data_IF_606220089857
#
_entry.id   IF_606220089857
#
_cell.length_a   1.000
_cell.length_b   1.000
_cell.length_c   1.000
_cell.angle_alpha   90.00
_cell.angle_beta   90.00
_cell.angle_gamma   90.00
#
_symmetry.space_group_name_H-M   'P 1'
#
loop_
_entity.id
_entity.type
_entity.pdbx_description
1 polymer ?
#
# COMPACT_ATOMS: atom_id res chain seq x y z
N UNK A 1 30.40 -43.60 -2.29
CA UNK A 1 29.68 -43.58 -2.98
C UNK A 1 28.33 -44.39 -2.48
N UNK A 2 28.45 -45.70 -2.78
CA UNK A 2 26.95 -46.27 -1.81
C UNK A 2 26.74 -45.59 -0.87
N UNK A 3 27.61 -45.81 -0.23
CA UNK A 3 26.97 -45.42 1.49
C UNK A 3 26.32 -43.75 1.50
N UNK A 4 27.17 -42.98 1.41
CA UNK A 4 26.63 -41.54 1.07
C UNK A 4 25.29 -41.45 1.04
N UNK A 5 24.86 -41.75 0.01
CA UNK A 5 24.08 -42.21 -0.61
C UNK A 5 22.93 -42.71 0.09
N UNK A 6 23.30 -43.85 0.73
CA UNK A 6 22.34 -44.65 1.97
C UNK A 6 21.83 -43.14 2.95
N UNK A 7 22.84 -42.83 3.48
CA UNK A 7 23.13 -41.55 4.52
C UNK A 7 21.90 -40.82 4.58
N UNK A 8 22.44 -40.13 2.97
CA UNK A 8 21.34 -38.81 2.56
C UNK A 8 19.88 -39.37 2.30
N UNK A 9 19.36 -40.51 1.95
CA UNK A 9 17.99 -41.42 2.38
C UNK A 9 17.66 -40.84 3.40
N UNK A 10 18.01 -41.44 4.59
CA UNK A 10 17.74 -41.13 6.13
C UNK A 10 17.65 -39.86 6.38
N UNK A 11 18.48 -39.19 5.48
CA UNK A 11 18.43 -37.63 5.98
C UNK A 11 19.71 -37.41 7.92
N UNK A 12 20.35 -39.16 7.98
CA UNK A 12 21.01 -38.56 9.28
C UNK A 12 22.39 -38.03 8.76
N UNK A 13 22.88 -36.97 9.39
CA UNK A 13 24.17 -35.98 8.90
C UNK A 13 25.08 -37.16 9.47
N UNK A 14 26.27 -37.21 8.87
CA UNK A 14 27.67 -38.36 8.75
C UNK A 14 28.08 -37.66 10.04
N UNK A 15 27.94 -36.67 10.69
CA UNK A 15 28.71 -36.67 12.09
C UNK A 15 27.92 -37.57 13.14
N UNK A 16 26.69 -37.61 13.06
CA UNK A 16 25.83 -38.86 14.05
C UNK A 16 26.46 -39.97 13.41
N UNK A 17 26.72 -40.20 12.84
CA UNK A 17 27.22 -41.72 12.37
C UNK A 17 28.95 -41.88 12.46
N UNK A 18 29.22 -40.84 13.35
CA UNK A 18 31.23 -40.80 13.90
C UNK A 18 32.12 -40.60 12.84
N UNK A 19 31.19 -40.35 11.66
CA UNK A 19 32.62 -40.12 10.14
C UNK A 19 33.24 -38.44 10.77
N UNK A 20 34.09 -38.32 11.24
CA UNK A 20 34.66 -37.26 11.80
C UNK A 20 35.79 -36.39 10.42
N UNK A 21 36.03 -36.62 9.40
CA UNK A 21 36.72 -36.20 8.48
C UNK A 21 36.84 -35.23 8.43
N UNK A 22 36.49 -33.80 8.38
CA UNK A 22 36.81 -32.50 9.04
C UNK A 22 35.68 -31.96 10.48
N UNK A 23 35.23 -32.41 11.29
CA UNK A 23 34.25 -31.74 12.06
C UNK A 23 34.97 -31.39 13.14
N UNK A 24 34.17 -30.10 13.64
CA UNK A 24 34.97 -29.75 14.84
C UNK A 24 33.63 -29.25 15.52
N UNK A 25 33.60 -29.09 16.75
CA UNK A 25 32.34 -29.27 18.05
C UNK A 25 31.03 -28.63 17.41
N UNK A 26 31.48 -27.32 16.53
CA UNK A 26 30.27 -26.62 16.37
C UNK A 26 29.74 -27.39 15.35
N UNK A 27 30.08 -27.97 14.03
CA UNK A 27 29.67 -28.79 13.04
C UNK A 27 29.12 -29.94 13.84
N UNK A 28 29.44 -30.38 15.20
CA UNK A 28 28.48 -31.76 15.50
C UNK A 28 27.08 -30.93 15.63
N UNK A 29 27.52 -30.00 16.66
CA UNK A 29 26.43 -28.82 17.52
C UNK A 29 25.20 -28.84 16.38
N UNK A 30 25.94 -28.28 15.40
CA UNK A 30 25.06 -28.36 14.13
C UNK A 30 24.58 -29.22 13.69
N UNK A 31 25.05 -30.09 13.19
CA UNK A 31 24.75 -31.17 12.97
C UNK A 31 23.08 -31.96 13.65
N UNK A 32 23.61 -32.21 15.03
CA UNK A 32 22.33 -32.67 15.88
C UNK A 32 21.49 -31.95 15.70
N UNK A 33 21.12 -30.11 15.70
CA UNK A 33 20.09 -29.81 15.58
C UNK A 33 19.13 -29.84 14.02
N UNK A 34 20.23 -30.08 12.94
CA UNK A 34 19.66 -30.67 11.53
C UNK A 34 18.97 -31.24 12.00
N UNK A 35 19.74 -32.34 12.43
CA UNK A 35 19.20 -33.92 12.59
C UNK A 35 17.78 -33.83 13.54
N UNK A 36 18.22 -33.50 14.28
CA UNK A 36 16.79 -33.09 15.23
C UNK A 36 15.54 -32.57 14.49
N UNK A 37 15.92 -31.43 14.10
CA UNK A 37 14.71 -30.52 13.62
C UNK A 37 14.12 -30.97 11.91
N UNK A 38 15.03 -31.84 11.21
CA UNK A 38 14.88 -32.10 9.82
C UNK A 38 14.22 -33.67 9.63
N UNK A 39 14.85 -34.13 10.71
CA UNK A 39 14.67 -35.66 10.51
C UNK A 39 13.81 -36.32 11.53
N UNK A 40 13.90 -36.35 12.90
CA UNK A 40 13.48 -36.37 13.99
C UNK A 40 11.82 -36.03 14.30
N UNK A 41 12.11 -34.70 14.43
CA UNK A 41 10.53 -33.70 14.50
C UNK A 41 9.40 -34.07 13.83
N UNK A 42 9.75 -34.14 12.31
CA UNK A 42 9.20 -34.94 11.51
C UNK A 42 8.34 -36.27 11.49
N UNK A 43 9.00 -37.29 12.27
CA UNK A 43 8.90 -38.67 12.21
C UNK A 43 8.34 -38.69 14.10
N UNK A 44 8.60 -37.79 14.83
CA UNK A 44 7.87 -37.61 16.48
C UNK A 44 6.34 -37.18 15.86
N UNK A 45 5.94 -36.18 15.21
CA UNK A 45 5.06 -35.40 14.94
C UNK A 45 3.42 -36.51 14.09
N UNK A 46 4.27 -36.66 13.14
CA UNK A 46 3.70 -38.17 12.31
C UNK A 46 3.32 -39.43 13.04
N UNK A 47 4.02 -39.92 14.33
CA UNK A 47 3.96 -40.66 15.33
C UNK A 47 2.58 -40.32 16.34
N UNK A 48 2.94 -39.29 16.76
CA UNK A 48 2.22 -38.22 17.80
C UNK A 48 0.76 -38.10 16.95
N UNK A 49 0.47 -37.90 15.79
CA UNK A 49 -0.94 -37.91 15.20
C UNK A 49 -1.32 -39.16 14.99
N UNK A 50 -0.64 -40.49 14.42
CA UNK A 50 -0.81 -41.78 14.14
C UNK A 50 -1.27 -41.87 15.96
N UNK A 51 -1.02 -41.57 16.58
CA UNK A 51 -0.98 -42.51 18.32
C UNK A 51 -2.33 -41.70 19.23
N UNK A 52 -2.29 -40.28 18.00
CA UNK A 52 -3.52 -39.53 18.97
C UNK A 52 -4.59 -39.96 17.89
N UNK A 53 -4.57 -40.38 16.91
CA UNK A 53 -6.21 -40.53 16.20
C UNK A 53 -6.32 -42.59 16.63
N UNK A 54 -5.22 -43.09 16.65
CA UNK A 54 -5.59 -44.71 17.29
C UNK A 54 -6.00 -44.83 18.37
N UNK A 55 -4.96 -44.46 19.54
CA UNK A 55 -4.85 -44.76 20.56
C UNK A 55 -5.37 -44.01 21.72
N UNK A 56 -5.39 -42.68 21.97
CA UNK A 56 -6.55 -41.62 22.18
C UNK A 56 -7.56 -42.15 22.70
N UNK A 57 -8.60 -42.07 21.90
CA UNK A 57 -9.97 -42.94 21.70
C UNK A 57 -10.20 -43.85 22.28
N UNK A 58 -9.50 -44.70 22.78
CA UNK A 58 -9.59 -46.01 23.37
C UNK A 58 -9.62 -45.74 24.86
N UNK A 59 -8.63 -44.40 25.53
CA UNK A 59 -8.76 -43.59 26.80
C UNK A 59 -9.76 -42.82 26.78
N UNK A 60 -9.50 -41.32 26.59
CA UNK A 60 -10.34 -40.38 26.73
C UNK A 60 -10.08 -39.37 25.56
N UNK A 61 -11.19 -38.72 24.89
CA UNK A 61 -10.99 -37.63 23.77
C UNK A 61 -10.60 -36.61 24.49
N UNK A 62 -10.41 -35.83 25.38
CA UNK A 62 -9.97 -35.26 25.98
C UNK A 62 -8.44 -35.20 25.90
N UNK A 63 -8.06 -36.08 26.05
CA UNK A 63 -6.07 -35.85 26.24
C UNK A 63 -5.72 -35.80 24.76
N UNK A 64 -4.60 -34.94 24.93
CA UNK A 64 -3.57 -34.26 23.84
C UNK A 64 -2.52 -35.02 24.52
N UNK A 65 -2.25 -36.22 23.70
CA UNK A 65 -0.88 -36.59 23.48
C UNK A 65 0.67 -36.00 23.12
N UNK A 66 1.40 -35.55 23.49
CA UNK A 66 2.54 -34.89 23.21
C UNK A 66 3.19 -35.38 23.40
N UNK A 67 4.98 -35.07 22.98
CA UNK A 67 6.26 -35.33 23.13
C UNK A 67 7.14 -33.85 23.41
N UNK A 68 8.05 -34.34 24.50
CA UNK A 68 9.39 -33.20 24.64
C UNK A 68 10.17 -32.63 23.26
N UNK A 69 10.37 -31.90 22.84
CA UNK A 69 10.70 -31.24 21.64
C UNK A 69 11.97 -32.07 21.77
N UNK A 70 12.87 -32.60 21.17
CA UNK A 70 14.37 -33.22 20.79
C UNK A 70 15.16 -32.00 20.12
N UNK A 71 14.85 -31.08 19.72
CA UNK A 71 15.42 -29.89 19.09
C UNK A 71 16.06 -29.09 20.33
N UNK A 72 16.89 -29.34 20.42
CA UNK A 72 17.34 -28.17 21.85
C UNK A 72 17.61 -27.05 20.96
N UNK A 73 17.06 -25.75 21.55
CA UNK A 73 16.53 -24.34 20.94
C UNK A 73 17.82 -23.74 21.15
N UNK A 74 18.04 -22.74 20.20
CA UNK A 74 19.74 -22.49 20.09
C UNK A 74 19.71 -21.29 21.10
N UNK A 75 20.57 -22.06 22.51
CA UNK A 75 20.57 -21.10 23.23
C UNK A 75 21.69 -20.33 23.25
N UNK A 76 22.32 -20.48 22.24
CA UNK A 76 23.19 -18.88 21.90
C UNK A 76 22.82 -18.38 21.50
N UNK A 77 21.62 -17.86 20.59
CA UNK A 77 20.59 -16.77 20.11
C UNK A 77 19.68 -16.53 20.96
N UNK A 78 19.46 -17.15 21.98
CA UNK A 78 18.56 -16.72 23.07
C UNK A 78 19.27 -15.81 24.17
N UNK A 79 20.26 -16.59 24.57
CA UNK A 79 21.33 -16.27 25.51
C UNK A 79 21.84 -14.29 24.81
N UNK A 80 21.94 -14.29 23.12
CA UNK A 80 22.25 -12.84 22.44
C UNK A 80 20.99 -12.03 22.89
N UNK A 81 19.60 -12.52 22.54
CA UNK A 81 18.79 -11.55 22.48
C UNK A 81 18.71 -11.22 24.29
N UNK A 82 18.56 -11.72 25.11
CA UNK A 82 18.67 -11.75 26.40
C UNK A 82 19.89 -10.77 26.58
N UNK A 83 20.89 -11.06 26.28
CA UNK A 83 22.03 -9.89 26.77
C UNK A 83 21.92 -9.05 25.76
N UNK A 84 21.02 -8.71 24.61
CA UNK A 84 21.46 -7.27 24.28
C UNK A 84 19.96 -6.44 24.87
N UNK A 85 18.97 -7.09 24.95
CA UNK A 85 17.97 -6.55 25.16
C UNK A 85 16.94 -6.71 26.91
N UNK A 86 17.78 -6.62 28.11
CA UNK A 86 18.10 -7.21 29.47
C UNK A 86 16.70 -6.44 29.87
N UNK A 87 16.68 -5.55 29.45
CA UNK A 87 15.12 -4.49 30.05
C UNK A 87 14.01 -4.62 29.33
N UNK A 88 13.93 -5.27 28.52
CA UNK A 88 12.61 -6.12 27.89
C UNK A 88 11.63 -7.15 28.46
N UNK A 89 12.65 -7.89 29.42
CA UNK A 89 12.10 -8.87 30.02
C UNK A 89 11.66 -8.15 31.37
N UNK A 90 10.85 -9.25 32.56
CA UNK A 90 11.07 -8.80 33.70
C UNK A 90 12.47 -10.14 34.25
N UNK A 91 12.48 -9.44 35.80
CA UNK A 91 12.96 -10.21 36.75
C UNK A 91 12.41 -11.58 36.89
N UNK A 92 11.04 -12.05 36.97
CA UNK A 92 10.90 -13.05 36.65
C UNK A 92 10.94 -14.18 35.87
N UNK A 93 10.17 -13.34 34.51
CA UNK A 93 10.65 -13.83 32.98
C UNK A 93 12.32 -14.16 32.64
N UNK A 94 13.15 -13.53 33.21
CA UNK A 94 14.33 -14.00 32.94
C UNK A 94 14.52 -15.12 34.01
N UNK A 95 13.94 -15.46 35.31
CA UNK A 95 14.40 -16.32 36.77
C UNK A 95 13.67 -17.82 35.89
N UNK A 96 12.16 -17.44 35.49
CA UNK A 96 11.72 -18.67 34.66
C UNK A 96 12.91 -19.37 33.78
N UNK A 97 13.31 -18.68 32.57
CA UNK A 97 14.30 -18.69 31.34
C UNK A 97 15.41 -19.80 32.08
N UNK A 98 16.22 -18.58 33.08
CA UNK A 98 16.82 -19.70 33.70
C UNK A 98 17.03 -20.58 34.51
N UNK A 99 15.53 -21.37 35.03
CA UNK A 99 15.39 -22.32 35.39
C UNK A 99 15.28 -21.97 37.37
N UNK A 100 15.31 -20.69 37.53
CA UNK A 100 15.36 -20.19 39.04
C UNK A 100 13.99 -19.98 39.76
N UNK A 101 13.78 -20.39 40.81
CA UNK A 101 12.33 -19.93 41.51
C UNK A 101 12.00 -18.69 41.44
N UNK A 102 10.92 -18.25 41.03
CA UNK A 102 9.92 -16.95 40.80
C UNK A 102 9.96 -15.97 41.95
N UNK A 103 10.21 -14.93 42.13
CA UNK A 103 10.39 -14.37 43.23
C UNK A 103 8.96 -13.53 43.58
N UNK A 104 7.74 -14.23 42.86
CA UNK A 104 5.93 -13.40 43.33
C UNK A 104 6.49 -12.27 42.90
N UNK A 105 5.14 -11.33 43.60
CA UNK A 105 5.00 -10.45 42.66
C UNK A 105 6.25 -8.86 42.81
N UNK A 106 7.28 -8.86 43.87
CA UNK A 106 8.30 -8.05 43.72
C UNK A 106 9.64 -8.53 42.60
N UNK A 107 9.30 -9.70 41.42
CA UNK A 107 9.96 -9.61 40.26
C UNK A 107 9.40 -9.63 39.08
N UNK A 108 8.36 -8.96 39.07
CA UNK A 108 7.46 -8.10 37.72
C UNK A 108 7.77 -6.73 37.81
N UNK A 109 9.20 -6.24 37.79
CA UNK A 109 10.01 -5.33 37.93
C UNK A 109 11.16 -5.47 36.79
N UNK A 110 11.42 -4.17 35.67
CA UNK A 110 12.13 -4.41 34.69
C UNK A 110 13.30 -3.61 34.98
N UNK A 111 14.65 -4.18 34.21
CA UNK A 111 16.04 -3.14 34.71
C UNK A 111 15.79 -2.06 33.90
N UNK A 112 15.96 -0.67 34.44
CA UNK A 112 16.09 0.56 33.40
C UNK A 112 17.53 0.94 33.57
N UNK A 113 18.36 0.65 32.31
CA UNK A 113 19.44 1.24 32.12
C UNK A 113 19.62 2.80 33.24
N UNK A 114 20.51 2.63 33.78
CA UNK A 114 20.60 4.48 34.37
C UNK A 114 21.42 5.61 33.44
N UNK A 115 21.60 4.93 32.05
CA UNK A 115 22.91 6.00 31.20
C UNK A 115 22.12 5.77 29.94
N UNK A 116 20.94 5.62 29.58
CA UNK A 116 20.33 5.44 28.71
C UNK A 116 19.78 7.21 28.32
N UNK A 117 21.01 8.07 27.11
CA UNK A 117 21.04 9.43 26.82
C UNK A 117 19.93 9.43 25.26
N UNK A 118 18.72 9.66 25.68
CA UNK A 118 17.82 9.63 24.63
C UNK A 118 18.02 11.41 24.00
N UNK A 119 18.78 11.61 23.06
CA UNK A 119 18.60 12.72 22.52
C UNK A 119 17.72 12.77 21.55
N UNK A 120 17.08 13.77 21.88
CA UNK A 120 15.92 14.16 20.53
C UNK A 120 16.24 14.15 19.46
N UNK A 121 15.88 13.74 17.99
CA UNK A 121 15.88 13.92 16.87
C UNK A 121 15.90 15.63 16.92
N UNK A 122 17.20 16.23 16.30
CA UNK A 122 17.33 17.77 16.12
C UNK A 122 15.90 18.60 15.23
N UNK A 123 14.80 18.58 15.66
CA UNK A 123 13.24 19.44 15.00
C UNK A 123 12.53 19.82 15.91
N UNK A 124 13.08 20.52 17.24
CA UNK A 124 12.03 20.77 17.73
C UNK A 124 12.91 21.86 19.08
N UNK A 125 13.92 22.91 18.46
CA UNK A 125 14.69 23.66 18.68
C UNK A 125 14.20 25.08 18.46
N UNK A 126 12.60 25.77 18.51
CA UNK A 126 11.62 26.70 18.26
C UNK A 126 10.49 27.12 19.15
N UNK A 127 10.57 26.74 20.24
CA UNK A 127 9.52 27.67 21.33
C UNK A 127 10.42 28.56 22.10
N UNK A 128 10.04 30.09 22.25
CA UNK A 128 11.19 31.01 23.08
C UNK A 128 10.11 31.15 24.23
N UNK A 129 10.16 31.16 25.36
CA UNK A 129 9.47 31.90 26.68
C UNK A 129 9.77 33.59 26.85
N UNK A 130 8.65 34.31 27.52
CA UNK A 130 9.53 35.47 27.58
C UNK A 130 10.08 36.31 28.51
N UNK A 131 10.56 37.82 28.48
CA UNK A 131 11.41 38.51 29.09
C UNK A 131 10.58 39.39 29.60
N UNK A 132 10.54 39.55 30.89
CA UNK A 132 10.13 40.81 32.08
C UNK A 132 11.09 41.88 31.81
N UNK A 133 10.46 43.38 32.39
CA UNK A 133 11.16 44.56 32.11
C UNK A 133 11.91 44.61 32.49
N UNK A 134 12.76 46.00 32.01
CA UNK A 134 13.77 46.76 33.12
C UNK A 134 13.80 47.88 32.95
N UNK A 135 13.64 49.07 33.83
CA UNK A 135 13.70 50.56 33.94
C UNK A 135 15.12 51.11 33.09
N UNK A 136 15.57 52.69 32.93
CA UNK A 136 16.54 53.03 32.47
C UNK A 136 17.01 54.23 33.38
N UNK A 137 18.52 54.26 33.55
CA UNK A 137 19.67 55.55 33.56
C UNK A 137 19.50 56.05 32.34
N UNK A 138 19.79 57.30 32.77
CA UNK A 138 19.89 58.43 31.75
C UNK A 138 21.19 58.66 31.16
N UNK A 139 21.20 59.49 29.88
CA UNK A 139 22.42 59.48 29.29
C UNK A 139 23.31 60.55 29.39
N UNK A 140 24.97 60.51 29.12
CA UNK A 140 25.76 61.06 28.71
C UNK A 140 26.74 60.75 27.29
N UNK A 141 26.99 61.55 26.31
CA UNK A 141 27.74 62.04 25.35
C UNK A 141 29.14 60.78 25.25
N UNK A 142 28.74 61.17 23.59
CA UNK A 142 29.93 60.99 22.69
C UNK A 142 30.36 60.56 21.95
N UNK A 143 30.27 60.64 20.28
CA UNK A 143 31.45 59.89 19.37
C UNK A 143 31.01 58.74 18.89
N UNK A 144 30.66 58.89 17.94
CA UNK A 144 31.00 58.38 16.27
C UNK A 144 32.08 56.78 16.02
N UNK A 145 30.78 56.07 15.43
CA UNK A 145 31.27 55.99 14.49
C UNK A 145 30.55 54.52 13.77
N UNK A 146 30.14 54.32 12.77
CA UNK A 146 29.53 53.14 11.89
C UNK A 146 28.32 52.42 11.84
N UNK A 147 27.34 52.95 11.25
CA UNK A 147 26.19 52.27 10.79
C UNK A 147 26.53 50.75 10.33
N UNK A 148 25.50 50.25 9.75
CA UNK A 148 23.98 50.06 9.87
C UNK A 148 23.32 48.62 10.50
N UNK A 149 21.50 48.94 10.87
CA UNK A 149 21.26 47.85 11.62
C UNK A 149 20.66 47.25 9.96
N UNK A 150 19.81 46.40 10.66
CA UNK A 150 18.57 45.73 9.72
C UNK A 150 17.39 46.15 10.01
N UNK A 151 16.38 46.72 9.04
CA UNK A 151 14.78 47.14 9.35
C UNK A 151 14.32 46.05 8.62
N UNK A 152 13.18 45.82 9.18
CA UNK A 152 11.99 45.34 8.78
C UNK A 152 10.64 46.41 8.49
N UNK A 153 10.21 46.12 7.11
CA UNK A 153 9.32 46.77 6.52
C UNK A 153 7.95 46.38 7.04
N UNK A 154 7.11 46.60 7.66
CA UNK A 154 5.67 47.18 7.18
C UNK A 154 4.84 47.73 8.08
N UNK A 155 3.75 49.38 8.13
CA UNK A 155 4.05 50.20 6.34
C UNK A 155 3.51 51.46 7.65
N UNK A 156 3.47 52.46 6.30
CA UNK A 156 2.94 53.54 6.26
C UNK A 156 4.34 54.72 6.19
N UNK A 157 3.85 56.12 5.82
CA UNK A 157 3.28 56.64 4.49
C UNK A 157 4.53 57.94 4.16
N UNK A 158 4.94 58.20 2.72
CA UNK A 158 5.16 59.44 2.16
C UNK A 158 6.21 59.97 2.92
N UNK A 159 6.83 60.43 1.82
CA UNK A 159 7.12 61.35 0.49
C UNK A 159 8.80 61.67 0.66
N UNK A 160 8.66 62.14 -1.01
CA UNK A 160 9.99 62.87 -1.70
C UNK A 160 10.72 62.59 -1.18
N UNK A 161 12.17 62.49 -2.19
CA UNK A 161 12.49 63.13 -3.41
C UNK A 161 14.02 62.57 -3.76
N UNK A 162 14.06 61.87 -5.27
CA UNK A 162 14.93 62.05 -6.31
C UNK A 162 16.20 62.19 -6.46
N UNK A 163 16.92 61.16 -7.66
CA UNK A 163 17.95 62.01 -8.78
C UNK A 163 19.08 60.48 -8.72
N UNK A 164 18.72 60.08 -9.94
CA UNK A 164 19.08 60.40 -11.36
C UNK A 164 19.24 59.16 -12.21
N UNK A 165 18.96 58.78 -13.19
CA UNK A 165 18.92 59.43 -14.43
C UNK A 165 18.17 59.26 -15.57
N UNK A 166 16.86 59.12 -15.92
CA UNK A 166 16.22 58.91 -16.87
C UNK A 166 16.47 59.11 -18.05
N UNK A 167 16.82 58.48 -18.99
CA UNK A 167 16.80 58.91 -21.17
C UNK A 167 15.43 58.84 -21.56
N UNK A 168 15.14 60.02 -22.06
CA UNK A 168 13.60 60.38 -22.12
C UNK A 168 13.69 60.61 -23.32
N UNK A 169 14.01 59.16 -24.18
CA UNK A 169 13.92 59.18 -26.08
C UNK A 169 13.13 58.02 -26.27
N UNK A 170 12.29 57.20 -25.20
CA UNK A 170 11.75 56.25 -26.03
C UNK A 170 10.13 55.89 -26.13
N UNK A 171 9.24 56.35 -24.93
CA UNK A 171 8.05 56.59 -24.84
C UNK A 171 7.37 57.61 -24.96
N UNK A 172 7.92 58.75 -26.50
CA UNK A 172 6.83 59.36 -26.67
C UNK A 172 6.69 59.04 -28.34
N UNK A 173 7.10 57.63 -28.63
CA UNK A 173 7.17 57.11 -30.23
C UNK A 173 5.72 55.96 -30.59
N UNK A 174 5.41 55.86 -29.06
CA UNK A 174 4.28 54.60 -29.62
C UNK A 174 2.88 55.16 -28.65
N UNK A 175 2.37 56.18 -28.65
CA UNK A 175 1.08 56.78 -28.69
C UNK A 175 0.38 57.40 -29.65
N UNK A 176 0.67 57.09 -31.28
CA UNK A 176 0.24 57.61 -32.52
C UNK A 176 0.68 56.96 -33.69
N UNK A 177 0.14 55.54 -33.64
CA UNK A 177 -0.08 55.15 -34.64
C UNK A 177 -1.64 53.94 -34.80
N UNK A 178 -3.00 54.82 -35.23
CA UNK A 178 -3.60 53.80 -35.16
C UNK A 178 -3.57 52.66 -36.49
N UNK A 179 -3.55 51.51 -36.00
CA UNK A 179 -4.25 50.97 -37.25
C UNK A 179 -4.55 49.72 -36.29
N UNK A 180 -6.35 49.89 -36.81
CA UNK A 180 -7.08 48.78 -36.52
C UNK A 180 -6.96 47.13 -36.73
N UNK A 181 -6.27 46.11 -35.57
CA UNK A 181 -6.76 45.08 -35.61
C UNK A 181 -6.74 45.15 -34.09
N UNK A 182 -7.71 44.15 -33.96
CA UNK A 182 -8.91 43.66 -32.56
C UNK A 182 -8.62 43.11 -31.31
N UNK A 183 -8.81 43.02 -30.27
CA UNK A 183 -8.46 42.74 -29.20
C UNK A 183 -8.70 41.10 -29.27
N UNK A 184 -7.38 40.41 -28.31
CA UNK A 184 -7.51 39.29 -27.96
C UNK A 184 -7.45 38.21 -28.44
N UNK A 185 -6.57 37.69 -29.35
CA UNK A 185 -6.26 36.52 -29.95
C UNK A 185 -5.55 36.03 -28.45
N UNK A 186 -5.80 35.05 -27.66
CA UNK A 186 -4.66 34.29 -26.68
C UNK A 186 -4.17 33.39 -27.82
N UNK A 187 -2.67 33.70 -28.40
CA UNK A 187 -2.28 32.22 -29.62
C UNK A 187 -1.86 31.22 -28.85
N UNK A 188 -3.05 30.41 -29.08
CA UNK A 188 -2.94 29.46 -28.51
C UNK A 188 -1.75 28.36 -29.17
N UNK A 189 -1.04 28.49 -27.72
CA UNK A 189 0.55 27.25 -27.90
C UNK A 189 0.26 25.96 -28.55
N UNK A 190 1.14 25.21 -28.96
CA UNK A 190 1.52 23.79 -29.15
C UNK A 190 0.59 23.01 -28.26
N UNK A 191 0.88 23.33 -26.66
CA UNK A 191 0.35 22.84 -25.56
C UNK A 191 -1.01 22.92 -25.53
N UNK A 192 -1.36 24.12 -25.74
CA UNK A 192 -3.54 24.69 -25.45
C UNK A 192 -3.93 23.55 -26.57
N UNK A 193 -3.15 24.07 -27.96
CA UNK A 193 -4.24 22.79 -28.97
C UNK A 193 -3.87 21.19 -28.04
N UNK A 194 -2.92 20.85 -27.98
CA UNK A 194 -2.81 19.41 -27.51
C UNK A 194 -3.68 19.42 -25.87
N UNK A 195 -4.04 19.92 -25.22
CA UNK A 195 -4.74 19.94 -24.37
C UNK A 195 -6.27 19.95 -24.84
N UNK A 196 -6.70 21.04 -25.96
CA UNK A 196 -8.35 20.85 -26.68
C UNK A 196 -8.22 19.13 -26.91
N UNK A 197 -7.42 19.01 -27.88
CA UNK A 197 -7.78 17.46 -28.80
C UNK A 197 -8.17 16.61 -27.40
N UNK A 198 -7.00 15.90 -26.16
CA UNK A 198 -6.72 15.42 -25.90
C UNK A 198 -8.52 15.34 -24.77
N UNK A 199 -8.96 16.59 -24.28
CA UNK A 199 -9.66 16.86 -23.42
C UNK A 199 -10.85 16.18 -24.40
N UNK A 200 -10.72 16.89 -25.06
CA UNK A 200 -12.08 16.78 -26.28
C UNK A 200 -12.84 15.42 -26.44
N UNK A 201 -11.84 14.49 -26.81
CA UNK A 201 -12.04 13.23 -26.88
C UNK A 201 -12.34 11.94 -25.76
N UNK A 202 -11.08 11.76 -24.88
CA UNK A 202 -10.92 10.96 -23.82
C UNK A 202 -11.32 11.42 -22.33
N UNK A 203 -12.99 11.86 -22.38
CA UNK A 203 -13.75 11.94 -21.39
C UNK A 203 -13.96 11.15 -20.13
N UNK A 204 -13.90 11.41 -18.88
CA UNK A 204 -13.89 10.74 -18.05
C UNK A 204 -15.46 10.15 -17.52
N UNK A 205 -16.32 10.55 -18.35
CA UNK A 205 -18.18 9.92 -18.27
C UNK A 205 -17.73 8.68 -19.08
N UNK A 206 -17.07 8.35 -20.43
CA UNK A 206 -17.05 7.56 -21.18
C UNK A 206 -16.44 6.37 -20.11
N UNK A 207 -15.67 5.96 -19.50
CA UNK A 207 -15.25 5.33 -18.83
C UNK A 207 -15.77 5.12 -17.55
N UNK A 208 -16.81 6.19 -17.21
CA UNK A 208 -17.13 5.73 -15.69
C UNK A 208 -18.53 4.97 -16.67
N UNK A 209 -18.84 5.42 -17.79
CA UNK A 209 -20.39 4.48 -18.44
C UNK A 209 -19.82 3.31 -18.90
N UNK A 210 -18.80 3.37 -19.52
CA UNK A 210 -18.80 1.68 -19.89
C UNK A 210 -17.95 0.76 -19.34
N UNK A 211 -17.77 1.04 -17.81
CA UNK A 211 -16.86 -0.18 -17.09
C UNK A 211 -18.60 -0.18 -16.10
N UNK A 212 -19.08 0.84 -15.83
CA UNK A 212 -20.54 0.99 -14.71
C UNK A 212 -21.07 -0.61 -14.47
N UNK A 213 -21.15 -0.98 -15.83
CA UNK A 213 -21.97 -2.67 -15.15
C UNK A 213 -21.43 -3.44 -15.08
N UNK A 214 -19.46 -3.80 -15.79
CA UNK A 214 -18.80 -4.73 -15.33
C UNK A 214 -18.41 -4.82 -13.97
N UNK A 215 -18.30 -3.75 -13.77
CA UNK A 215 -17.91 -3.22 -11.84
C UNK A 215 -18.79 -3.98 -10.93
N UNK A 216 -19.99 -3.27 -11.45
CA UNK A 216 -21.51 -3.86 -10.77
C UNK A 216 -21.34 -5.27 -10.71
N UNK A 217 -21.67 -5.99 -11.84
CA UNK A 217 -21.81 -7.31 -11.92
C UNK A 217 -20.61 -7.99 -10.37
N UNK A 218 -18.91 -7.33 -10.61
CA UNK A 218 -18.02 -8.16 -9.83
C UNK A 218 -18.04 -7.72 -8.69
N UNK A 219 -18.88 -6.55 -7.98
CA UNK A 219 -19.00 -6.17 -6.64
C UNK A 219 -20.25 -7.36 -6.50
N UNK A 220 -21.48 -7.31 -7.23
CA UNK A 220 -22.74 -8.51 -6.91
C UNK A 220 -21.94 -9.96 -6.98
N UNK A 221 -21.36 -10.24 -7.58
CA UNK A 221 -20.30 -11.65 -7.48
C UNK A 221 -19.75 -11.62 -6.63
N UNK A 222 -18.99 -10.98 -6.46
CA UNK A 222 -17.92 -11.21 -4.72
C UNK A 222 -18.88 -11.00 -3.57
N UNK A 223 -20.07 -10.24 -3.68
CA UNK A 223 -20.74 -10.18 -2.40
C UNK A 223 -21.61 -11.57 -2.18
N UNK A 224 -22.30 -11.91 -3.21
CA UNK A 224 -22.85 -13.27 -3.53
C UNK A 224 -21.83 -14.30 -2.90
N UNK A 225 -20.43 -14.55 -3.25
CA UNK A 225 -19.77 -15.38 -3.03
C UNK A 225 -18.74 -15.53 -1.25
N UNK A 226 -19.49 -14.37 -1.31
CA UNK A 226 -18.93 -13.81 0.24
C UNK A 226 -20.19 -14.36 1.13
N UNK A 227 -21.01 -13.99 0.92
CA UNK A 227 -22.19 -14.49 1.81
C UNK A 227 -22.71 -16.55 1.94
N UNK A 228 -22.61 -16.98 0.86
CA UNK A 228 -22.38 -18.58 0.18
C UNK A 228 -21.39 -18.86 1.03
N UNK A 229 -20.05 -18.43 1.38
CA UNK A 229 -19.25 -18.98 2.16
C UNK A 229 -19.16 -18.39 3.33
N UNK A 230 -19.80 -17.70 3.82
CA UNK A 230 -20.54 -17.67 5.04
C UNK A 230 -21.23 -18.19 5.75
N UNK A 231 -21.97 -19.38 4.39
CA UNK A 231 -23.35 -20.19 4.59
C UNK A 231 -24.15 -18.87 5.36
N UNK A 232 -24.48 -18.29 4.80
CA UNK A 232 -25.68 -17.18 5.39
C UNK A 232 -26.58 -17.09 4.04
N UNK A 233 -27.89 -17.74 4.52
CA UNK A 233 -28.99 -17.58 3.75
C UNK A 233 -29.82 -16.30 3.60
N UNK A 234 -29.57 -14.83 3.33
CA UNK A 234 -29.69 -13.78 2.94
C UNK A 234 -29.31 -13.68 1.13
N UNK A 235 -30.52 -12.76 0.89
CA UNK A 235 -29.77 -12.41 -1.12
C UNK A 235 -29.29 -11.32 -0.65
N UNK A 236 -27.93 -11.06 -1.88
CA UNK A 236 -26.69 -9.85 -1.42
C UNK A 236 -27.71 -8.62 -2.16
N UNK A 237 -28.40 -8.02 -1.60
CA UNK A 237 -28.44 -6.87 -2.42
C UNK A 237 -27.73 -5.72 -2.45
N UNK A 238 -27.31 -5.49 -3.79
CA UNK A 238 -26.56 -4.67 -4.81
C UNK A 238 -27.40 -3.12 -4.33
N UNK A 239 -28.30 -2.88 -4.11
CA UNK A 239 -29.33 -1.46 -3.72
C UNK A 239 -28.97 -1.15 -2.54
N UNK A 240 -28.89 -1.36 -1.40
CA UNK A 240 -28.78 -1.31 -0.40
C UNK A 240 -27.86 0.13 -0.25
N UNK A 241 -28.52 1.44 0.29
CA UNK A 241 -27.75 2.43 0.53
C UNK A 241 -26.40 2.31 1.10
N UNK A 242 -25.64 1.32 2.19
CA UNK A 242 -24.67 1.05 2.52
C UNK A 242 -23.49 0.85 1.22
N UNK A 243 -23.45 -0.57 -0.06
CA UNK A 243 -23.61 -1.03 -1.05
C UNK A 243 -23.29 0.50 -1.78
N UNK A 244 -24.12 0.62 -2.05
CA UNK A 244 -24.22 1.94 -3.12
C UNK A 244 -23.26 3.18 -2.78
N UNK A 245 -22.80 3.40 -1.18
CA UNK A 245 -21.90 3.93 -0.78
C UNK A 245 -20.29 3.46 -0.96
N UNK A 246 -20.47 2.17 -0.66
CA UNK A 246 -18.99 1.43 -1.00
C UNK A 246 -18.96 1.38 -2.53
N UNK A 247 -19.78 1.29 -3.61
CA UNK A 247 -19.66 1.42 -4.48
C UNK A 247 -19.35 2.83 -5.33
N UNK A 248 -19.51 3.73 -4.76
CA UNK A 248 -19.62 5.21 -5.04
C UNK A 248 -18.16 5.80 -4.73
N UNK A 249 -17.65 5.35 -3.56
CA UNK A 249 -16.39 5.83 -3.36
C UNK A 249 -15.42 4.87 -4.55
N UNK A 250 -15.49 3.32 -4.44
CA UNK A 250 -15.03 2.78 -5.42
C UNK A 250 -14.78 3.44 -7.19
N UNK A 251 -15.96 4.41 -7.60
CA UNK A 251 -15.95 4.50 -8.69
C UNK A 251 -14.82 5.79 -9.15
N UNK A 252 -15.39 7.00 -8.06
CA UNK A 252 -14.95 7.93 -8.42
C UNK A 252 -13.01 8.08 -7.97
N UNK A 253 -12.66 7.08 -7.58
CA UNK A 253 -11.16 7.35 -7.07
C UNK A 253 -10.62 6.41 -8.68
N UNK A 254 -11.00 5.40 -8.79
CA UNK A 254 -10.61 4.66 -10.04
C UNK A 254 -10.35 5.50 -11.33
N UNK A 255 -11.54 6.14 -11.65
CA UNK A 255 -12.21 6.39 -12.84
C UNK A 255 -11.14 8.29 -13.47
N UNK A 256 -10.86 8.88 -12.21
CA UNK A 256 -10.04 9.56 -12.33
C UNK A 256 -8.86 9.36 -12.57
N UNK A 257 -8.04 8.37 -12.06
CA UNK A 257 -6.29 7.97 -11.89
C UNK A 257 -6.35 7.41 -13.21
N UNK A 258 -7.51 6.49 -14.18
CA UNK A 258 -6.82 6.07 -15.56
C UNK A 258 -7.11 6.83 -15.95
N UNK A 259 -7.90 8.01 -15.81
CA UNK A 259 -8.39 8.70 -17.46
C UNK A 259 -6.92 9.75 -17.45
N UNK A 260 -6.89 10.18 -15.98
CA UNK A 260 -5.39 11.28 -16.10
C UNK A 260 -4.28 10.82 -16.46
N UNK A 261 -3.62 9.58 -16.48
CA UNK A 261 -2.84 9.18 -17.14
C UNK A 261 -2.64 8.71 -18.94
N UNK A 262 -3.98 8.65 -19.40
CA UNK A 262 -4.17 8.70 -20.91
C UNK A 262 -4.13 9.87 -21.49
N UNK A 263 -4.80 10.74 -20.58
CA UNK A 263 -5.04 12.33 -21.02
C UNK A 263 -2.91 13.13 -20.89
N UNK A 264 -2.38 12.37 -20.02
CA UNK A 264 -0.90 12.58 -19.87
C UNK A 264 -0.36 12.29 -20.93
N UNK A 265 -0.39 11.24 -21.38
CA UNK A 265 0.22 10.51 -22.35
C UNK A 265 -0.43 11.05 -23.89
N UNK A 266 -1.35 11.12 -23.79
CA UNK A 266 -2.03 11.97 -25.02
C UNK A 266 -1.68 13.48 -25.63
N UNK A 267 -1.46 14.37 -24.32
CA UNK A 267 -0.97 15.45 -24.35
C UNK A 267 0.59 15.88 -24.47
N UNK A 268 1.12 15.11 -24.20
CA UNK A 268 2.73 14.92 -24.28
C UNK A 268 3.11 14.58 -25.61
N UNK A 269 2.34 13.62 -26.40
CA UNK A 269 2.42 13.30 -27.40
C UNK A 269 2.12 13.61 -28.98
N UNK A 270 0.37 14.76 -28.57
CA UNK A 270 0.54 15.67 -29.49
C UNK A 270 0.81 17.11 -29.24
N UNK A 271 1.47 17.03 -28.20
CA UNK A 271 2.41 19.27 -28.05
C UNK A 271 3.33 18.75 -28.78
N UNK A 272 4.19 17.63 -28.62
CA UNK A 272 5.26 17.45 -29.27
C UNK A 272 5.14 17.32 -31.30
N UNK A 273 3.69 16.77 -31.63
CA UNK A 273 3.85 16.63 -32.57
C UNK A 273 2.98 17.84 -33.01
N UNK A 274 2.68 18.66 -32.86
CA UNK A 274 1.88 20.18 -32.74
C UNK A 274 3.29 20.91 -32.80
N UNK A 275 4.07 21.26 -32.11
CA UNK A 275 6.02 21.74 -32.25
C UNK A 275 6.85 21.54 -33.89
N UNK A 276 6.73 19.93 -33.79
CA UNK A 276 7.02 19.17 -34.83
C UNK A 276 6.79 19.81 -36.51
N UNK A 277 5.36 20.57 -36.47
CA UNK A 277 4.50 21.11 -37.38
C UNK A 277 4.18 19.77 -38.46
N UNK A 278 3.81 18.89 -37.42
CA UNK A 278 3.25 16.74 -38.12
C UNK A 278 1.72 17.27 -38.84
N UNK A 279 2.07 16.85 -39.53
CA UNK A 279 0.06 16.43 -40.36
C UNK A 279 -0.80 15.71 -39.02
N UNK A 280 -2.35 16.31 -39.90
CA UNK A 280 -3.66 15.14 -39.30
C UNK A 280 -3.18 13.19 -38.91
N UNK A 281 -2.44 13.04 -40.32
CA UNK A 281 -2.25 11.81 -40.64
C UNK A 281 -0.74 11.06 -39.31
N UNK A 282 0.28 12.17 -39.17
CA UNK A 282 0.71 11.69 -37.89
C UNK A 282 0.42 12.00 -36.46
N UNK A 283 0.03 12.58 -36.52
CA UNK A 283 -0.45 13.37 -35.18
C UNK A 283 -1.81 11.66 -34.80
N UNK A 284 -2.69 11.30 -35.49
CA UNK A 284 -3.84 10.30 -35.98
C UNK A 284 -2.85 9.03 -35.53
N UNK A 285 -1.50 9.23 -35.77
CA UNK A 285 -0.89 7.96 -35.79
C UNK A 285 0.15 7.60 -34.26
N UNK A 286 0.19 8.92 -33.57
CA UNK A 286 0.49 9.35 -32.41
C UNK A 286 -0.49 8.98 -31.29
N UNK A 287 -1.64 9.17 -31.47
CA UNK A 287 -2.77 8.98 -30.90
C UNK A 287 -2.83 7.02 -30.58
N UNK A 288 -3.12 6.89 -32.04
CA UNK A 288 -3.15 5.35 -32.29
C UNK A 288 -2.04 4.54 -31.34
N UNK A 289 -0.99 4.96 -31.66
CA UNK A 289 0.18 4.48 -30.67
C UNK A 289 -0.26 4.39 -28.98
N UNK A 290 -0.38 5.75 -28.55
CA UNK A 290 -1.09 5.62 -27.46
C UNK A 290 -2.12 4.79 -26.57
N UNK A 291 -2.87 4.86 -27.38
CA UNK A 291 -4.09 4.05 -27.47
C UNK A 291 -3.94 2.37 -27.60
N UNK A 292 -2.80 2.40 -28.48
CA UNK A 292 -2.69 0.42 -28.38
C UNK A 292 -1.63 0.49 -26.96
N UNK A 293 -0.72 1.10 -26.54
CA UNK A 293 -0.33 0.93 -25.40
C UNK A 293 -1.67 0.69 -24.33
N UNK A 294 -2.49 1.56 -23.69
CA UNK A 294 -3.86 1.64 -23.33
C UNK A 294 -4.38 0.08 -23.53
N UNK A 295 -4.56 0.08 -24.52
CA UNK A 295 -4.87 -1.38 -24.80
C UNK A 295 -4.50 -2.35 -24.56
N UNK A 296 -3.11 -2.76 -24.47
CA UNK A 296 -2.00 -3.55 -24.31
C UNK A 296 -1.65 -4.04 -22.68
N UNK A 297 -0.63 -3.57 -22.40
CA UNK A 297 -0.29 -3.66 -21.08
C UNK A 297 -1.62 -3.02 -19.93
N UNK A 298 -1.39 -1.79 -20.17
CA UNK A 298 -1.99 -0.50 -19.13
C UNK A 298 -3.33 -1.13 -18.82
N UNK A 299 -4.42 -1.93 -20.27
CA UNK A 299 -5.41 -2.36 -19.73
C UNK A 299 -5.42 -3.64 -19.00
N UNK A 300 -4.52 -4.71 -19.42
CA UNK A 300 -4.30 -5.62 -18.22
C UNK A 300 -4.14 -5.18 -16.89
N UNK A 301 -3.18 -4.26 -16.21
CA UNK A 301 -2.58 -3.87 -15.36
C UNK A 301 -4.24 -3.03 -14.53
N UNK A 302 -4.56 -2.41 -15.02
CA UNK A 302 -5.77 -1.53 -14.77
C UNK A 302 -6.96 -2.87 -14.29
N UNK A 303 -7.29 -4.04 -15.22
CA UNK A 303 -8.61 -5.02 -14.84
C UNK A 303 -7.43 -5.77 -13.91
N UNK A 304 -6.15 -6.17 -13.54
CA UNK A 304 -6.22 -6.81 -12.44
C UNK A 304 -6.46 -6.25 -11.56
N UNK A 305 -5.87 -4.70 -11.09
CA UNK A 305 -5.96 -3.84 -10.08
C UNK A 305 -7.74 -3.48 -9.40
N UNK A 306 -8.14 -3.30 -10.66
CA UNK A 306 -9.92 -2.95 -10.50
C UNK A 306 -10.45 -4.55 -10.09
N UNK A 307 -10.15 -5.42 -10.70
CA UNK A 307 -11.11 -6.58 -10.20
C UNK A 307 -10.70 -7.06 -8.46
N UNK A 308 -9.37 -7.29 -8.36
CA UNK A 308 -9.05 -6.56 -6.80
C UNK A 308 -9.88 -6.19 -5.54
N UNK A 309 -10.00 -4.70 -6.21
CA UNK A 309 -10.29 -3.37 -5.76
C UNK A 309 -12.22 -4.10 -5.96
N UNK A 310 -12.75 -4.35 -6.63
CA UNK A 310 -14.08 -4.79 -6.80
C UNK A 310 -14.48 -6.12 -5.69
N UNK A 311 -13.64 -7.00 -6.25
CA UNK A 311 -14.20 -8.62 -5.10
C UNK A 311 -14.15 -8.11 -3.62
N UNK A 312 -13.26 -6.79 -3.28
CA UNK A 312 -12.65 -6.76 -2.06
C UNK A 312 -13.99 -5.92 -1.15
N UNK A 313 -14.41 -4.55 -2.27
CA UNK A 313 -15.53 -3.65 -2.03
C UNK A 313 -16.99 -4.63 -1.30
N UNK A 314 -17.30 -6.20 -2.47
CA UNK A 314 -18.11 -6.90 -3.10
C UNK A 314 -18.39 -7.29 -1.61
N UNK A 315 -16.90 -8.36 -1.12
CA UNK A 315 -16.61 -8.48 0.37
C UNK A 315 -16.96 -8.16 1.48
N UNK A 316 -16.61 -6.70 1.74
CA UNK A 316 -17.01 -6.05 2.54
C UNK A 316 -18.10 -5.39 2.46
N UNK A 317 -19.10 -5.38 1.81
CA UNK A 317 -20.17 -4.51 1.19
C UNK A 317 -21.34 -5.61 1.98
N UNK A 318 -20.85 -7.35 1.58
CA UNK A 318 -21.64 -8.69 2.01
C UNK A 318 -21.39 -8.95 3.94
N UNK A 319 -20.21 -8.13 4.34
CA UNK A 319 -19.90 -8.42 5.68
C UNK A 319 -20.62 -7.18 6.52
N UNK A 320 -20.93 -6.37 5.72
CA UNK A 320 -21.70 -5.33 6.18
C UNK A 320 -23.25 -5.45 6.19
N UNK A 321 -23.85 -6.30 5.57
CA UNK A 321 -25.30 -7.06 5.20
C UNK A 321 -25.53 -8.03 6.05
N UNK A 322 -24.45 -8.94 6.28
CA UNK A 322 -24.42 -9.72 7.50
C UNK A 322 -24.65 -9.53 9.10
N UNK A 323 -24.16 -8.66 8.88
CA UNK A 323 -24.20 -7.84 10.42
C UNK A 323 -22.62 -7.79 11.50
N UNK A 324 -21.55 -8.46 10.56
CA UNK A 324 -20.70 -8.74 11.34
C UNK A 324 -20.10 -7.23 11.37
N UNK A 325 -19.35 -7.31 12.89
CA UNK A 325 -18.77 -6.04 13.77
C UNK A 325 -17.17 -5.52 13.07
N UNK A 326 -16.49 -6.89 12.39
CA UNK A 326 -15.03 -6.50 11.88
C UNK A 326 -15.09 -7.32 10.51
N UNK A 327 -13.60 -6.90 10.16
CA UNK A 327 -12.54 -7.78 9.26
C UNK A 327 -11.95 -7.28 9.68
N UNK A 328 -10.96 -8.58 9.14
CA UNK A 328 -9.32 -8.85 8.79
C UNK A 328 -8.69 -8.91 7.88
N UNK A 329 -7.60 -8.36 7.74
CA UNK A 329 -6.82 -8.47 6.34
C UNK A 329 -6.17 -9.82 6.41
N UNK A 330 -6.27 -9.60 5.52
CA UNK A 330 -4.91 -11.59 5.00
C UNK A 330 -4.18 -11.31 3.63
N UNK A 331 -3.04 -11.13 4.16
CA UNK A 331 -2.37 -11.14 2.91
C UNK A 331 -2.01 -12.33 1.70
N UNK A 332 -1.19 -11.87 1.15
CA UNK A 332 -0.52 -13.40 -0.06
C UNK A 332 0.22 -14.08 0.92
N UNK A 333 0.53 -14.98 1.09
CA UNK A 333 1.94 -15.37 1.38
C UNK A 333 2.81 -15.93 0.56
N UNK A 334 3.50 -14.83 -0.39
CA UNK A 334 4.11 -15.16 -1.04
C UNK A 334 5.68 -14.13 -0.74
N UNK A 335 6.61 -14.42 -1.75
CA UNK A 335 7.85 -13.71 -1.79
C UNK A 335 7.65 -11.78 -2.43
N UNK A 336 6.45 -11.93 -3.06
CA UNK A 336 5.82 -10.63 -3.81
C UNK A 336 5.23 -10.02 -3.24
N UNK A 337 4.74 -9.62 -1.98
CA UNK A 337 3.90 -9.27 -0.89
C UNK A 337 4.68 -8.33 -0.33
N UNK A 338 4.21 -6.59 -0.46
CA UNK A 338 5.11 -5.77 0.33
C UNK A 338 5.11 -6.14 1.37
N UNK A 339 6.14 -5.27 2.20
CA UNK A 339 5.93 -5.53 3.40
C UNK A 339 5.20 -4.37 4.21
N UNK A 340 4.89 -3.71 3.75
CA UNK A 340 3.31 -2.68 4.15
C UNK A 340 2.23 -3.29 4.46
N UNK A 341 2.15 -4.94 3.37
CA UNK A 341 1.12 -5.18 3.19
C UNK A 341 1.19 -6.29 4.36
N UNK A 342 2.46 -7.52 4.52
CA UNK A 342 2.60 -8.09 5.37
C UNK A 342 2.34 -7.62 6.87
N UNK A 343 2.94 -6.40 7.10
CA UNK A 343 2.62 -5.42 7.89
C UNK A 343 1.02 -5.58 8.56
N UNK A 344 0.01 -5.59 7.75
CA UNK A 344 -1.66 -5.41 7.77
C UNK A 344 -1.73 -6.80 7.49
N UNK A 345 -1.30 -7.96 7.56
CA UNK A 345 -1.47 -9.31 7.82
C UNK A 345 -2.16 -9.62 9.16
N UNK A 346 -3.20 -9.76 9.64
CA UNK A 346 -4.00 -10.18 10.47
C UNK A 346 -4.51 -9.09 11.36
N UNK A 347 -4.35 -7.82 10.88
CA UNK A 347 -4.58 -6.86 11.89
C UNK A 347 -6.45 -6.87 11.57
N UNK A 348 -7.31 -6.70 12.81
CA UNK A 348 -8.37 -6.95 12.62
C UNK A 348 -8.81 -5.68 13.17
N UNK A 349 -10.00 -4.81 12.34
CA UNK A 349 -10.62 -3.68 12.70
C UNK A 349 -12.27 -3.61 12.24
N UNK A 350 -12.89 -2.97 13.01
CA UNK A 350 -14.35 -2.36 12.75
C UNK A 350 -14.62 -2.05 11.43
N UNK A 351 -15.78 -2.64 10.87
CA UNK A 351 -15.86 -3.04 9.63
C UNK A 351 -16.23 -1.48 9.17
N UNK A 352 -16.60 -0.34 9.71
CA UNK A 352 -16.29 0.97 9.15
C UNK A 352 -15.22 1.60 9.50
N UNK A 353 -14.26 1.19 9.80
CA UNK A 353 -12.35 1.51 10.16
C UNK A 353 -11.65 1.12 8.98
N UNK A 354 -10.97 2.43 8.92
CA UNK A 354 -9.84 2.02 7.73
C UNK A 354 -8.65 0.89 8.40
N UNK A 355 -7.86 0.20 7.16
CA UNK A 355 -6.82 -0.03 7.63
C UNK A 355 -5.95 1.13 7.32
N UNK A 356 -4.54 0.98 8.28
CA UNK A 356 -3.26 2.22 8.03
C UNK A 356 -2.08 1.00 7.78
N UNK A 357 -1.46 1.53 6.46
CA UNK A 357 -0.27 0.55 6.29
C UNK A 357 0.70 1.58 7.44
N UNK A 358 2.08 0.71 7.03
CA UNK A 358 2.97 1.57 8.14
C UNK A 358 3.84 2.39 6.64
N UNK A 359 3.06 2.55 5.91
CA UNK A 359 3.66 3.93 5.10
C UNK A 359 2.63 4.97 5.04
N UNK A 360 1.27 4.79 6.17
CA UNK A 360 0.87 5.88 6.31
C UNK A 360 -0.47 5.73 5.30
N UNK A 361 -0.67 4.78 4.40
CA UNK A 361 -1.69 5.10 3.43
C UNK A 361 -2.71 4.40 4.44
N UNK A 362 -4.16 4.55 3.90
CA UNK A 362 -4.93 3.86 4.86
C UNK A 362 -6.27 3.90 3.56
N UNK A 363 -7.09 2.97 3.91
CA UNK A 363 -8.27 2.53 3.34
C UNK A 363 -9.47 1.47 3.84
N UNK A 364 -10.58 0.98 3.19
CA UNK A 364 -11.31 0.58 4.04
C UNK A 364 -11.30 -0.91 3.77
N UNK A 365 -10.42 -1.48 2.51
CA UNK A 365 -9.75 -3.34 2.03
C UNK A 365 -8.90 -3.15 1.22
N UNK A 366 -8.10 -4.16 1.02
CA UNK A 366 -7.35 -4.35 0.23
C UNK A 366 -7.45 -3.65 -1.38
N UNK A 367 -6.46 -3.40 -2.29
CA UNK A 367 -6.72 -2.44 -3.43
C UNK A 367 -7.52 -1.15 -3.02
N UNK A 368 -8.06 -0.70 -2.12
CA UNK A 368 -8.41 0.52 -2.06
C UNK A 368 -7.47 1.69 -0.64
N UNK A 369 -6.64 1.82 -0.50
CA UNK A 369 -5.89 2.17 0.42
C UNK A 369 -5.21 3.88 0.02
N UNK A 370 -5.59 4.00 -1.23
CA UNK A 370 -5.96 5.10 -1.55
C UNK A 370 -4.32 5.74 -2.12
N UNK A 371 -3.78 4.74 -2.57
CA UNK A 371 -2.36 5.16 -3.18
C UNK A 371 -1.69 4.33 -4.45
N UNK A 372 -0.94 4.93 -5.28
CA UNK A 372 -0.67 3.57 -6.57
C UNK A 372 0.37 2.53 -5.85
N UNK A 373 1.04 3.40 -5.19
CA UNK A 373 1.95 1.65 -4.50
C UNK A 373 1.37 1.17 -3.78
N UNK A 374 0.21 1.07 -2.89
CA UNK A 374 -0.18 0.07 -2.27
C UNK A 374 -1.31 -0.39 -2.78
N UNK A 375 -1.93 -0.15 -4.24
CA UNK A 375 -3.24 -0.33 -4.76
C UNK A 375 -3.39 -1.32 -5.56
N UNK A 376 -1.97 -1.02 -6.71
CA UNK A 376 -1.88 -1.59 -7.75
C UNK A 376 -1.27 -3.10 -7.73
N UNK A 377 -1.58 -3.87 -8.61
CA UNK A 377 -1.61 -5.34 -8.33
C UNK A 377 -1.08 -6.04 -6.95
N UNK A 378 -1.96 -5.93 -6.26
CA UNK A 378 -2.71 -5.66 -4.82
C UNK A 378 -3.66 -7.40 -4.85
N UNK A 379 -2.96 -8.58 -4.18
CA UNK A 379 -3.47 -9.53 -4.21
C UNK A 379 -3.75 -9.62 -2.88
N UNK A 380 -4.15 -9.29 -2.11
CA UNK A 380 -5.14 -9.38 -0.48
C UNK A 380 -6.06 -9.48 -0.33
N UNK A 381 -6.60 -10.10 0.35
CA UNK A 381 -8.32 -10.22 0.53
C UNK A 381 -8.25 -9.92 2.32
N UNK A 382 -10.11 -9.72 2.34
CA UNK A 382 -10.43 -9.63 3.61
C UNK A 382 -11.31 -10.37 4.51
N UNK A 383 -11.43 -10.75 5.83
CA UNK A 383 -12.05 -12.00 6.29
C UNK A 383 -12.74 -11.38 6.97
N UNK A 384 -14.04 -11.81 7.09
CA UNK A 384 -15.42 -11.33 8.10
C UNK A 384 -15.17 -11.85 9.71
N UNK A 385 -15.28 -10.77 10.38
CA UNK A 385 -15.17 -11.13 11.85
C UNK A 385 -16.26 -10.81 12.75
N UNK A 386 -16.95 -11.90 13.51
CA UNK A 386 -18.24 -11.47 13.76
C UNK A 386 -18.15 -10.69 14.78
N UNK A 387 -17.86 -10.67 15.86
CA UNK A 387 -17.58 -10.09 16.93
C UNK A 387 -15.75 -9.54 16.80
N UNK A 388 -15.54 -8.03 17.09
CA UNK A 388 -14.16 -7.88 17.87
C UNK A 388 -13.59 -7.25 18.75
N UNK A 389 -12.97 -8.67 19.11
CA UNK A 389 -12.39 -8.60 20.65
C UNK A 389 -10.68 -7.83 20.53
N UNK A 390 -10.77 -6.71 21.17
CA UNK A 390 -8.97 -6.10 21.27
C UNK A 390 -8.06 -6.44 22.49
N UNK A 391 -9.04 -7.71 23.38
CA UNK A 391 -8.30 -7.65 24.02
C UNK A 391 -7.37 -9.22 24.27
N UNK A 392 -7.63 -9.54 23.22
CA UNK A 392 -6.63 -11.06 22.95
C UNK A 392 -5.09 -10.36 21.89
N UNK A 393 -4.10 -10.58 22.51
CA UNK A 393 -2.73 -9.88 21.71
C UNK A 393 -2.01 -11.07 20.94
N UNK A 394 -2.78 -12.31 20.76
CA UNK A 394 -2.67 -12.89 20.19
C UNK A 394 -3.75 -12.99 18.44
N UNK A 395 -3.09 -12.95 17.00
CA UNK A 395 -4.02 -13.45 16.04
C UNK A 395 -4.97 -14.59 16.16
N UNK A 396 -5.96 -14.32 16.63
CA UNK A 396 -7.09 -14.67 16.04
C UNK A 396 -7.46 -14.72 14.57
N UNK A 397 -7.55 -15.83 13.73
CA UNK A 397 -7.45 -16.26 12.54
C UNK A 397 -9.34 -16.13 12.44
N UNK A 398 -10.44 -15.12 11.39
CA UNK A 398 -11.52 -15.47 11.15
C UNK A 398 -11.58 -16.99 10.18
N UNK A 399 -12.73 -17.58 10.47
CA UNK A 399 -13.05 -18.51 9.63
C UNK A 399 -12.61 -19.58 9.78
N UNK A 400 -11.63 -19.93 11.09
CA UNK A 400 -11.13 -21.16 11.26
C UNK A 400 -10.05 -21.47 10.49
N UNK A 401 -9.06 -19.97 9.95
CA UNK A 401 -7.81 -20.38 9.37
C UNK A 401 -6.55 -19.96 9.63
N UNK A 402 -6.92 -20.81 11.52
CA UNK A 402 -5.74 -20.97 11.91
C UNK A 402 -4.05 -21.33 10.95
N UNK A 403 -4.14 -22.68 10.75
CA UNK A 403 -3.17 -23.12 9.78
C UNK A 403 -2.75 -22.27 8.86
N UNK A 404 -1.67 -22.17 7.87
CA UNK A 404 -0.81 -21.57 7.17
C UNK A 404 -1.32 -22.07 5.91
N UNK A 405 -1.57 -23.25 5.96
CA UNK A 405 -2.38 -24.21 4.47
C UNK A 405 -4.20 -23.76 4.46
N UNK A 406 -4.56 -24.09 5.59
CA UNK A 406 -6.27 -23.34 5.58
C UNK A 406 -6.24 -21.84 4.90
N UNK A 407 -5.42 -21.14 5.35
CA UNK A 407 -4.96 -19.60 4.78
C UNK A 407 -4.81 -19.68 3.28
N UNK A 408 -3.90 -20.51 2.63
CA UNK A 408 -3.34 -20.70 1.86
C UNK A 408 -4.19 -21.20 0.69
N UNK A 409 -5.44 -22.26 0.93
CA UNK A 409 -6.45 -23.05 0.10
C UNK A 409 -7.55 -21.76 -0.11
N UNK A 410 -7.69 -20.77 1.11
CA UNK A 410 -8.72 -19.77 0.85
C UNK A 410 -7.86 -18.67 0.19
N UNK A 411 -6.97 -18.45 -0.07
CA UNK A 411 -6.28 -17.32 -1.13
C UNK A 411 -6.37 -17.60 -2.04
N UNK A 412 -5.79 -19.26 -2.51
CA UNK A 412 -6.40 -19.63 -3.77
C UNK A 412 -7.84 -19.54 -4.67
N UNK A 413 -8.35 -19.90 -3.49
CA UNK A 413 -10.52 -19.74 -3.51
C UNK A 413 -10.86 -18.65 -3.82
N UNK A 414 -10.28 -17.31 -3.23
CA UNK A 414 -10.24 -15.97 -3.85
C UNK A 414 -9.55 -15.49 -4.61
N UNK A 415 -8.57 -15.82 -5.06
CA UNK A 415 -7.53 -15.85 -6.66
C UNK A 415 -8.28 -16.30 -7.55
N UNK A 416 -9.15 -17.41 -7.60
CA UNK A 416 -9.70 -17.63 -8.34
C UNK A 416 -11.10 -16.81 -8.86
N UNK A 417 -11.68 -16.92 -8.17
CA UNK A 417 -12.70 -15.41 -8.04
C UNK A 417 -12.45 -14.53 -8.75
N UNK A 418 -11.01 -14.05 -7.98
CA UNK A 418 -10.82 -12.61 -8.94
C UNK A 418 -10.32 -12.83 -10.12
N UNK A 419 -9.52 -13.88 -10.74
CA UNK A 419 -9.33 -14.14 -11.99
C UNK A 419 -10.45 -14.08 -12.62
N UNK A 420 -11.74 -14.77 -12.42
CA UNK A 420 -13.13 -14.79 -12.94
C UNK A 420 -13.63 -13.17 -13.19
N UNK A 421 -13.21 -12.58 -12.21
CA UNK A 421 -14.23 -11.22 -12.61
C UNK A 421 -12.94 -10.31 -13.80
N UNK A 422 -12.03 -10.33 -13.42
CA UNK A 422 -10.59 -9.94 -14.08
C UNK A 422 -11.31 -9.71 -16.05
N UNK A 423 -11.95 -10.64 -16.58
CA UNK A 423 -12.06 -11.17 -18.03
C UNK A 423 -13.20 -9.68 -18.64
N UNK A 424 -14.39 -10.09 -17.82
CA UNK A 424 -15.74 -9.14 -17.75
C UNK A 424 -15.46 -7.69 -17.76
N UNK A 425 -14.20 -7.17 -16.83
CA UNK A 425 -13.62 -6.27 -17.05
C UNK A 425 -12.91 -5.53 -17.38
N UNK A 426 -11.43 -6.40 -17.96
CA UNK A 426 -10.78 -6.28 -19.11
C UNK A 426 -11.69 -6.09 -20.55
N UNK A 427 -12.73 -6.79 -20.93
CA UNK A 427 -12.96 -6.21 -22.10
C UNK A 427 -13.43 -5.11 -21.90
N UNK A 428 -14.33 -4.86 -20.70
CA UNK A 428 -14.89 -3.27 -20.71
C UNK A 428 -13.99 -1.77 -20.65
N UNK A 429 -12.88 -2.55 -20.08
CA UNK A 429 -11.38 -1.36 -20.47
C UNK A 429 -11.17 -1.38 -21.86
N UNK A 430 -10.96 -2.52 -22.47
CA UNK A 430 -10.44 -2.59 -23.89
C UNK A 430 -11.52 -1.36 -24.92
N UNK A 431 -12.95 -2.22 -24.83
CA UNK A 431 -14.56 -1.39 -25.12
C UNK A 431 -14.23 0.46 -25.05
N UNK A 432 -13.91 0.79 -24.08
CA UNK A 432 -13.66 2.70 -23.66
C UNK A 432 -12.60 2.50 -24.17
N UNK A 433 -11.66 1.82 -23.90
CA UNK A 433 -10.55 3.13 -24.79
C UNK A 433 -10.49 2.93 -26.82
N UNK A 434 -11.23 1.92 -27.14
CA UNK A 434 -11.54 1.96 -28.80
C UNK A 434 -12.45 2.97 -29.10
N UNK A 435 -13.33 3.37 -27.82
CA UNK A 435 -14.24 4.50 -28.20
C UNK A 435 -13.41 5.75 -28.03
N UNK A 436 -12.90 6.15 -26.94
CA UNK A 436 -11.85 7.15 -26.16
C UNK A 436 -10.92 7.55 -27.67
N UNK A 437 -10.39 6.44 -28.06
CA UNK A 437 -9.81 5.93 -29.49
C UNK A 437 -10.47 7.22 -30.81
N UNK A 438 -11.60 6.69 -30.98
CA UNK A 438 -12.49 6.89 -32.64
C UNK A 438 -12.89 8.65 -31.85
N UNK A 439 -12.99 8.85 -30.56
CA UNK A 439 -13.67 10.06 -30.08
C UNK A 439 -12.15 11.28 -30.26
N UNK A 440 -11.10 10.61 -29.62
CA UNK A 440 -9.99 11.70 -30.01
C UNK A 440 -9.44 11.62 -31.38
N UNK A 441 -9.64 10.69 -32.12
CA UNK A 441 -9.46 11.01 -33.54
C UNK A 441 -10.10 11.96 -34.35
N UNK A 442 -11.29 12.15 -34.37
CA UNK A 442 -12.61 12.68 -34.76
C UNK A 442 -12.65 13.77 -34.45
N UNK A 443 -12.03 14.54 -33.27
CA UNK A 443 -11.88 16.19 -32.14
C UNK A 443 -10.77 16.04 -33.22
N UNK A 444 -9.63 15.55 -33.25
CA UNK A 444 -8.34 16.06 -34.08
C UNK A 444 -8.67 16.72 -35.68
N UNK A 445 -9.57 15.55 -35.88
CA UNK A 445 -10.04 15.99 -37.64
C UNK A 445 -11.02 17.33 -37.62
N UNK A 446 -11.68 17.55 -36.62
CA UNK A 446 -12.60 18.35 -36.20
C UNK A 446 -12.05 19.71 -36.09
N UNK A 447 -10.78 19.46 -35.00
CA UNK A 447 -9.34 20.53 -35.11
C UNK A 447 -8.98 21.12 -35.63
N UNK A 448 -8.24 20.36 -36.68
CA UNK A 448 -7.21 20.64 -38.00
C UNK A 448 -7.94 20.75 -39.14
N UNK A 449 -9.36 20.65 -39.24
CA UNK A 449 -10.55 21.59 -40.21
C UNK A 449 -10.77 22.95 -39.80
N UNK A 450 -10.55 23.14 -38.20
CA UNK A 450 -11.04 24.53 -37.94
C UNK A 450 -9.78 25.46 -38.66
N UNK A 451 -8.89 24.69 -38.37
CA UNK A 451 -7.32 25.40 -38.51
C UNK A 451 -7.32 25.92 -40.28
N UNK A 452 -7.76 25.68 -40.82
CA UNK A 452 -8.03 25.68 -42.63
C UNK A 452 -6.39 24.94 -42.93
N UNK A 453 -6.27 25.02 -44.58
CA UNK A 453 -5.10 24.09 -45.13
C UNK A 453 -4.20 25.01 -44.71
N UNK A 454 -2.96 24.62 -43.92
CA UNK A 454 -1.81 25.48 -43.44
C UNK A 454 -1.00 25.75 -45.39
#
# INVERSE_FOLDING_TARGET
NQRDTIIQVYGVPPEILGILESSNRATIEAAEFLFAKFVIMPRLEFLRAVLQQLLVPEFDDRLILDFESPVTEDKRHELQVMKASTWAYTANELRKRAGEPSLGDEGDVHAVPFNVILEPSLKAAAEVEPIPPVTPPVPDDDDDSSKAPVISITERIGDVERTTRYDSSVDSAIADFHCDFGEGAITKGPDDDADEVANGGAKQEDLRKGTEAAVRDAVKTAGEARLAELGIDIAFDINDPRVLRIMAEFAGQQIKRINDTTLKALRATLAEGFREGEDINLLARRIRTVFTDARGRRSVTIARTESVRAMNAGQLAATIQAGFEGKQWLSTRDTQTRDTHVGLDGQIRKVKENFVSSSGAAGPHPGALGTAAEDIHCRCTVLSVAKVDTSVEEIVWAQGLDTEEKRDRYWKTQERLRAALEKPLLRAFHKVFRIQEQKVIAFLEQFMGRLGPS
#
